data_IF_294340919494
#
_entry.id   IF_294340919494
#
_cell.length_a   1.000
_cell.length_b   1.000
_cell.length_c   1.000
_cell.angle_alpha   90.00
_cell.angle_beta   90.00
_cell.angle_gamma   90.00
#
_symmetry.space_group_name_H-M   'P 1'
#
loop_
_entity.id
_entity.type
_entity.pdbx_description
1 polymer ?
#
# COMPACT_ATOMS: atom_id res chain seq x y z
N UNK A 1 -3.57 -16.48 5.78
CA UNK A 1 -1.95 -16.62 6.12
C UNK A 1 -1.51 -15.48 5.55
N UNK A 2 -0.24 -14.70 6.40
CA UNK A 2 0.08 -13.40 6.41
C UNK A 2 1.19 -13.56 5.11
N UNK A 3 0.83 -12.17 4.35
CA UNK A 3 2.07 -12.09 3.15
C UNK A 3 2.82 -11.12 3.68
N UNK A 4 4.41 -11.19 3.48
CA UNK A 4 5.39 -10.51 3.27
C UNK A 4 5.48 -9.23 3.21
N UNK A 5 5.56 -8.41 3.61
CA UNK A 5 5.80 -6.56 2.94
C UNK A 5 6.91 -6.38 2.58
N UNK A 6 7.06 -6.03 1.57
CA UNK A 6 8.50 -5.88 1.04
C UNK A 6 8.23 -4.08 0.72
N UNK A 7 9.05 -3.48 1.95
CA UNK A 7 8.80 -1.81 1.18
C UNK A 7 10.42 -1.21 0.49
N UNK A 8 9.53 -0.72 -0.66
CA UNK A 8 10.48 0.07 -1.48
C UNK A 8 11.09 1.32 -1.07
N UNK A 9 12.37 1.57 -1.28
CA UNK A 9 12.88 2.69 -1.10
C UNK A 9 12.51 3.85 -1.42
N UNK A 10 10.96 3.72 -2.94
CA UNK A 10 10.03 4.91 -2.72
C UNK A 10 9.24 4.80 -1.83
N UNK A 11 8.67 3.53 -1.49
CA UNK A 11 7.61 3.80 -0.40
C UNK A 11 8.00 4.00 1.01
N UNK A 12 9.34 3.78 1.12
CA UNK A 12 9.69 4.47 2.69
C UNK A 12 9.79 5.98 2.68
N UNK A 13 10.43 6.42 1.41
CA UNK A 13 10.18 8.09 1.47
C UNK A 13 9.12 8.33 1.16
N UNK A 14 7.84 7.68 0.58
CA UNK A 14 6.60 8.74 0.32
C UNK A 14 6.07 8.42 1.52
N UNK A 15 5.89 7.50 2.46
CA UNK A 15 5.37 7.05 4.05
C UNK A 15 5.77 7.67 5.19
N UNK A 16 7.19 8.49 4.95
CA UNK A 16 7.81 9.43 5.71
C UNK A 16 7.34 11.07 5.65
N UNK A 17 7.10 11.11 4.17
CA UNK A 17 6.67 12.02 3.90
C UNK A 17 4.89 12.59 4.14
N UNK A 18 4.25 11.70 4.21
CA UNK A 18 3.12 11.29 4.47
C UNK A 18 2.92 11.70 5.68
N UNK A 19 3.62 10.58 6.87
CA UNK A 19 3.27 10.76 8.33
C UNK A 19 3.43 12.23 8.72
N UNK A 20 5.19 12.91 8.41
CA UNK A 20 5.60 13.77 8.61
C UNK A 20 4.43 15.25 8.38
N UNK A 21 3.46 15.40 7.13
CA UNK A 21 2.58 15.95 6.90
C UNK A 21 1.04 15.72 7.70
N UNK A 22 1.01 14.65 8.07
CA UNK A 22 -0.47 14.36 8.20
C UNK A 22 0.20 13.37 9.75
N UNK A 23 0.87 13.52 10.89
CA UNK A 23 1.03 12.57 11.71
C UNK A 23 -0.23 11.93 12.47
N UNK A 24 -1.50 12.12 12.21
CA UNK A 24 -2.85 11.37 12.77
C UNK A 24 -3.17 10.22 11.41
N UNK A 25 -2.16 10.43 10.46
CA UNK A 25 -2.44 9.35 9.25
C UNK A 25 -1.37 7.63 9.79
N UNK A 26 -0.39 7.89 10.88
CA UNK A 26 0.42 7.04 11.33
C UNK A 26 -0.39 5.84 11.80
N UNK A 27 -1.30 5.92 12.84
CA UNK A 27 -2.27 4.64 13.42
C UNK A 27 -3.07 4.03 11.92
N UNK A 28 -3.68 4.54 11.21
CA UNK A 28 -4.13 4.54 9.65
C UNK A 28 -3.43 3.72 8.78
N UNK A 29 -2.37 3.99 8.65
CA UNK A 29 -1.21 3.38 7.39
C UNK A 29 -0.85 2.45 8.22
N UNK A 30 -0.56 2.12 9.79
CA UNK A 30 -0.35 0.64 10.44
C UNK A 30 -1.64 -0.64 9.93
N UNK A 31 -2.71 0.13 10.59
CA UNK A 31 -3.82 -0.67 10.27
C UNK A 31 -3.84 -1.40 8.68
N UNK A 32 -3.64 -0.23 7.52
CA UNK A 32 -3.93 -1.01 6.51
C UNK A 32 -2.61 -2.19 6.15
N UNK A 33 -1.61 -1.53 6.79
CA UNK A 33 -0.37 -2.44 6.50
C UNK A 33 -0.95 -3.64 6.85
N UNK A 34 -1.04 -3.72 8.16
CA UNK A 34 -1.81 -5.23 8.86
C UNK A 34 -2.55 -5.91 7.70
N UNK A 35 -3.39 -5.14 7.26
CA UNK A 35 -4.77 -5.56 7.00
C UNK A 35 -4.30 -6.40 5.69
N UNK A 36 -3.71 -5.66 4.88
CA UNK A 36 -3.34 -5.94 3.30
C UNK A 36 -2.83 -7.21 3.50
N UNK A 37 -1.51 -7.59 4.72
CA UNK A 37 -0.85 -8.84 4.42
C UNK A 37 -1.63 -9.57 5.20
N UNK A 38 -2.91 -9.71 5.69
CA UNK A 38 -3.50 -11.05 6.40
C UNK A 38 -4.08 -11.32 5.18
N UNK A 39 -5.32 -9.99 4.51
CA UNK A 39 -6.19 -10.03 3.63
C UNK A 39 -5.95 -9.04 2.68
N UNK A 40 -5.32 -9.11 1.78
CA UNK A 40 -4.74 -8.00 0.05
C UNK A 40 -6.00 -7.81 -0.59
N UNK A 41 -7.25 -8.35 -0.36
CA UNK A 41 -8.75 -7.99 -0.81
C UNK A 41 -9.76 -7.89 0.06
N UNK A 42 -9.68 -7.56 1.35
CA UNK A 42 -10.80 -7.50 2.01
C UNK A 42 -11.01 -6.06 1.81
N UNK A 43 -12.56 -6.43 1.54
CA UNK A 43 -13.72 -4.81 1.01
C UNK A 43 -13.05 -4.16 1.52
N UNK A 44 -12.89 -3.66 3.20
CA UNK A 44 -12.34 -2.36 3.42
C UNK A 44 -11.08 -1.52 2.47
N UNK A 45 -10.56 -2.51 2.26
CA UNK A 45 -9.23 -2.04 1.41
C UNK A 45 -9.33 -1.38 -0.41
N UNK A 46 -10.73 -2.02 -0.37
CA UNK A 46 -11.21 -1.31 -1.93
C UNK A 46 -10.20 -2.10 -2.94
N UNK A 47 -9.34 -2.91 -2.63
CA UNK A 47 -7.60 -3.04 -3.29
C UNK A 47 -8.39 -3.42 -4.67
N UNK A 48 -7.85 -2.96 -5.81
CA UNK A 48 -8.23 -2.65 -7.36
C UNK A 48 -6.94 -2.61 -8.06
N UNK A 49 -6.97 -2.83 -9.78
CA UNK A 49 -6.00 -3.16 -10.27
C UNK A 49 -5.93 -1.64 -11.12
N UNK A 50 -4.72 -1.34 -11.10
CA UNK A 50 -4.24 0.75 -11.64
C UNK A 50 -4.33 -0.10 -13.78
N UNK A 51 -4.38 1.07 -14.08
CA UNK A 51 -4.18 0.89 -15.52
C UNK A 51 -3.42 1.61 -16.25
N UNK A 52 -2.68 1.74 -17.49
CA UNK A 52 -2.00 2.48 -18.00
C UNK A 52 -0.36 2.17 -17.65
N UNK A 53 0.37 3.11 -17.23
CA UNK A 53 1.45 2.92 -16.60
C UNK A 53 1.59 2.30 -15.73
N UNK A 54 0.82 1.98 -14.73
CA UNK A 54 0.60 1.42 -13.66
C UNK A 54 0.44 0.10 -14.03
N UNK A 55 -0.18 -0.34 -14.72
CA UNK A 55 -0.51 -1.59 -15.04
C UNK A 55 -0.50 -3.12 -14.14
N UNK A 56 0.80 -2.97 -13.83
CA UNK A 56 1.13 -4.27 -12.81
C UNK A 56 0.98 -4.07 -11.59
N UNK A 57 0.79 -2.77 -11.24
CA UNK A 57 0.44 -2.18 -9.60
C UNK A 57 -1.56 -2.34 -9.37
N UNK A 58 -1.38 -2.46 -8.23
CA UNK A 58 -2.72 -2.65 -7.54
C UNK A 58 -2.67 -1.36 -6.35
N UNK A 59 -3.42 -0.86 -6.03
CA UNK A 59 -4.23 0.14 -5.05
C UNK A 59 -5.09 -0.29 -3.99
N UNK A 60 -4.57 0.58 -2.69
CA UNK A 60 -5.85 -0.09 -2.09
C UNK A 60 -6.13 1.35 -1.22
N UNK A 61 -7.03 1.32 -0.50
CA UNK A 61 -7.48 2.92 0.17
C UNK A 61 -7.73 2.36 1.78
N UNK A 62 -8.04 3.23 2.48
CA UNK A 62 -8.24 3.13 3.89
C UNK A 62 -8.60 4.78 4.03
N UNK A 63 -9.29 4.94 5.11
CA UNK A 63 -9.78 6.04 5.33
C UNK A 63 -10.64 7.09 4.56
N UNK A 64 -10.15 8.23 4.71
CA UNK A 64 -10.83 8.87 3.96
C UNK A 64 -10.05 9.34 2.37
N UNK A 65 -8.37 9.39 3.16
CA UNK A 65 -7.93 9.93 1.61
C UNK A 65 -6.98 8.74 1.59
N UNK A 66 -6.68 7.81 2.28
CA UNK A 66 -4.99 6.94 2.49
C UNK A 66 -5.07 6.32 1.39
N UNK A 67 -3.86 6.34 0.53
CA UNK A 67 -3.76 5.37 -0.60
C UNK A 67 -2.55 4.46 -0.65
N UNK A 68 -2.08 3.12 -0.57
CA UNK A 68 -1.27 2.70 -0.63
C UNK A 68 -1.43 1.78 -2.21
N UNK A 69 -0.05 1.66 -2.65
CA UNK A 69 0.15 1.20 -4.36
C UNK A 69 1.41 0.11 -4.23
N UNK A 70 1.03 -1.18 -4.28
CA UNK A 70 1.75 -2.26 -4.51
C UNK A 70 1.36 -3.13 -5.45
N UNK A 71 2.60 -4.18 -5.88
CA UNK A 71 2.08 -5.39 -6.50
C UNK A 71 2.84 -6.90 -5.39
N UNK A 72 1.74 -7.45 -6.14
CA UNK A 72 2.28 -8.78 -6.02
C UNK A 72 3.18 -9.49 -6.73
N UNK A 73 4.63 -9.94 -5.71
CA UNK A 73 5.24 -10.37 -6.28
C UNK A 73 6.08 -11.81 -5.62
N UNK A 74 6.92 -12.75 -6.00
CA UNK A 74 7.76 -14.09 -5.40
C UNK A 74 8.66 -13.74 -4.59
N UNK A 75 8.91 -14.14 -3.63
CA UNK A 75 9.81 -13.75 -2.55
C UNK A 75 9.67 -15.04 -1.74
N UNK A 76 11.14 -15.71 -2.04
CA UNK A 76 11.69 -17.31 -1.06
C UNK A 76 10.34 -18.06 -1.19
N UNK A 77 9.94 -18.23 -2.51
CA UNK A 77 8.71 -19.01 -3.10
C UNK A 77 7.61 -18.66 -2.61
N UNK A 78 6.99 -17.58 -2.21
CA UNK A 78 5.92 -17.11 -1.29
C UNK A 78 5.19 -16.25 -2.22
N UNK A 79 4.22 -15.77 -2.61
CA UNK A 79 3.45 -14.61 -2.75
C UNK A 79 3.75 -13.35 -1.47
N UNK A 80 4.61 -12.57 -1.71
CA UNK A 80 4.57 -11.16 -1.85
C UNK A 80 3.89 -9.81 -1.57
N UNK A 81 3.51 -8.79 -1.00
CA UNK A 81 3.56 -7.71 -1.72
C UNK A 81 4.31 -6.79 -1.69
N UNK A 82 5.14 -5.68 -2.65
CA UNK A 82 6.25 -5.06 -2.86
C UNK A 82 5.67 -3.66 -2.90
N UNK A 83 5.58 -3.01 -1.74
CA UNK A 83 5.30 -1.31 -1.71
C UNK A 83 5.84 -0.74 -2.19
N UNK A 84 5.11 0.06 -2.77
CA UNK A 84 5.64 1.19 -4.06
C UNK A 84 5.62 2.67 -3.88
N UNK A 85 4.25 2.32 -2.91
CA UNK A 85 4.38 4.16 -2.60
C UNK A 85 3.10 4.20 -1.35
N UNK A 86 2.89 5.33 -0.41
CA UNK A 86 1.38 5.42 0.52
C UNK A 86 1.46 7.30 0.15
N UNK A 87 0.66 7.99 0.15
CA UNK A 87 0.00 8.76 -0.23
C UNK A 87 -1.42 8.85 -0.02
N UNK A 88 -1.81 10.60 -0.65
CA UNK A 88 -3.31 11.36 -0.88
C UNK A 88 -3.54 10.46 -2.02
N UNK A 89 -4.54 10.60 -2.53
CA UNK A 89 -5.03 10.56 -3.87
C UNK A 89 -4.43 11.02 -5.20
N UNK A 90 -4.02 12.15 -4.92
CA UNK A 90 -3.63 13.12 -5.85
C UNK A 90 -1.61 12.89 -5.69
N UNK A 91 -1.52 12.31 -5.02
CA UNK A 91 0.27 12.02 -4.72
C UNK A 91 0.43 10.92 -5.01
N UNK A 92 -0.32 9.66 -5.48
CA UNK A 92 0.14 8.30 -5.77
C UNK A 92 -0.39 8.28 -7.25
N UNK A 93 -1.79 9.55 -7.49
CA UNK A 93 -1.84 8.95 -8.92
C UNK A 93 -1.66 9.84 -10.04
#
# INVERSE_FOLDING_TARGET
MKRALLPSKAFIRSAKRLTKRNPTCVADLEVVLELLAEDAFHPSLRTHKLKGKLAKSWACSAGYDLRVVFQFVQHEGKEALLLEAAGTHDEVY
#
